data_IF_697299356698
#
_entry.id   IF_697299356698
#
_cell.length_a   1.000
_cell.length_b   1.000
_cell.length_c   1.000
_cell.angle_alpha   90.00
_cell.angle_beta   90.00
_cell.angle_gamma   90.00
#
_symmetry.space_group_name_H-M   'P 1'
#
loop_
_entity.id
_entity.type
_entity.pdbx_description
1 polymer ?
#
# COMPACT_ATOMS: atom_id res chain seq x y z
N UNK A 1 -10.50 -23.09 -9.12
CA UNK A 1 -9.66 -22.12 -8.20
C UNK A 1 -8.63 -21.77 -7.81
N UNK A 2 -8.79 -19.57 -8.38
CA UNK A 2 -7.67 -19.04 -8.04
C UNK A 2 -6.60 -19.51 -7.09
N UNK A 3 -5.87 -20.50 -6.76
CA UNK A 3 -5.22 -20.37 -5.21
C UNK A 3 -3.55 -19.18 -5.98
N UNK A 4 -3.98 -18.17 -6.48
CA UNK A 4 -3.08 -17.00 -6.31
C UNK A 4 -2.90 -16.13 -5.54
N UNK A 5 -2.03 -15.73 -4.70
CA UNK A 5 -2.09 -14.44 -3.88
C UNK A 5 -2.54 -12.82 -5.10
N UNK A 6 -3.72 -12.46 -4.50
CA UNK A 6 -3.58 -10.75 -5.02
C UNK A 6 -2.28 -10.11 -4.88
N UNK A 7 -1.80 -10.08 -5.79
CA UNK A 7 -0.29 -9.04 -6.12
C UNK A 7 -1.31 -8.02 -6.30
N UNK A 8 -0.76 -6.77 -4.90
CA UNK A 8 -1.54 -5.04 -5.25
C UNK A 8 -1.11 -4.76 -6.25
N UNK A 9 -2.34 -4.77 -7.32
CA UNK A 9 -2.33 -4.11 -8.82
C UNK A 9 -1.42 -2.99 -9.26
N UNK A 10 -1.85 -2.09 -8.42
CA UNK A 10 -1.11 -0.39 -8.46
C UNK A 10 -0.87 0.21 -6.94
N UNK A 11 -0.02 1.32 -6.68
CA UNK A 11 0.09 2.12 -5.69
C UNK A 11 -0.63 3.29 -6.33
N UNK A 12 -1.49 3.48 -5.40
CA UNK A 12 -1.74 4.99 -5.96
C UNK A 12 -1.64 6.14 -5.40
N UNK A 13 -0.63 7.06 -6.09
CA UNK A 13 -0.44 9.04 -5.48
C UNK A 13 -1.75 9.58 -5.19
N UNK A 14 -2.65 10.41 -4.36
CA UNK A 14 -3.06 11.55 -4.14
C UNK A 14 -2.37 12.74 -5.08
N UNK A 15 -2.46 12.85 -5.75
CA UNK A 15 -1.94 14.28 -6.76
C UNK A 15 -2.61 15.55 -6.09
N UNK A 16 -3.61 15.66 -5.33
CA UNK A 16 -3.83 17.05 -5.05
C UNK A 16 -3.18 17.34 -3.51
N UNK A 17 -3.17 16.14 -2.72
CA UNK A 17 -1.81 16.22 -1.12
C UNK A 17 -0.18 16.43 -1.57
N UNK A 18 -0.01 15.89 -3.09
CA UNK A 18 1.52 15.37 -3.12
C UNK A 18 2.03 16.91 -3.35
N UNK A 19 3.33 17.12 -2.28
CA UNK A 19 4.10 18.44 -2.38
C UNK A 19 6.04 17.87 -1.82
N UNK A 20 6.46 18.28 -1.84
CA UNK A 20 8.06 18.41 -1.90
C UNK A 20 8.62 17.72 -0.44
N UNK A 21 7.53 17.65 0.42
CA UNK A 21 7.68 17.38 1.86
C UNK A 21 6.51 15.79 2.45
N UNK A 22 5.62 15.96 1.46
CA UNK A 22 4.60 15.13 2.26
C UNK A 22 3.92 14.48 0.96
N UNK A 23 3.31 13.17 0.81
CA UNK A 23 2.57 12.09 -0.17
C UNK A 23 1.79 11.27 0.40
N UNK A 24 0.70 11.20 0.40
CA UNK A 24 -0.13 10.41 0.49
C UNK A 24 -0.05 9.24 -0.60
N UNK A 25 -0.20 7.97 -0.10
CA UNK A 25 -0.19 6.83 -0.97
C UNK A 25 -1.38 5.54 -0.57
N UNK A 26 -2.15 4.93 -1.81
CA UNK A 26 -3.08 4.41 -0.87
C UNK A 26 -2.91 2.87 -2.51
N UNK A 27 -3.41 1.67 -1.34
CA UNK A 27 -2.91 0.47 -2.68
C UNK A 27 -3.89 -0.40 -2.12
N UNK A 28 -4.87 -1.21 -3.28
CA UNK A 28 -5.73 -2.20 -3.02
C UNK A 28 -5.85 -2.54 -4.40
N UNK A 29 -6.60 -4.54 -4.29
CA UNK A 29 -7.08 -4.92 -3.19
C UNK A 29 -5.88 -5.68 -2.36
N UNK A 30 -6.55 -5.89 -1.00
CA UNK A 30 -5.67 -6.56 -0.43
C UNK A 30 -6.22 -7.79 0.05
N UNK A 31 -5.92 -8.97 0.26
CA UNK A 31 -6.29 -10.64 1.08
C UNK A 31 -6.76 -9.37 2.57
N UNK A 32 -7.52 -10.16 3.06
CA UNK A 32 -7.70 -9.89 4.29
C UNK A 32 -6.59 -9.78 5.62
N UNK A 33 -6.44 -8.99 6.12
CA UNK A 33 -5.15 -8.76 7.02
C UNK A 33 -3.99 -8.54 6.44
N UNK A 34 -3.71 -8.42 5.52
CA UNK A 34 -2.43 -8.56 4.92
C UNK A 34 -2.24 -6.88 4.72
N UNK A 35 -3.45 -5.99 4.83
CA UNK A 35 -3.37 -4.26 4.67
C UNK A 35 -1.91 -4.22 6.09
N UNK A 36 -2.14 -4.68 6.83
CA UNK A 36 -1.92 -4.60 8.28
C UNK A 36 -0.20 -4.63 8.07
N UNK A 37 -0.08 -6.39 7.91
CA UNK A 37 0.99 -6.56 7.70
C UNK A 37 2.40 -5.75 6.78
N UNK A 38 1.84 -5.40 5.16
CA UNK A 38 2.65 -4.41 4.67
C UNK A 38 2.71 -3.13 5.48
N UNK A 39 1.59 -2.51 5.73
CA UNK A 39 1.80 -1.15 6.38
C UNK A 39 2.74 -1.50 7.79
N UNK A 40 2.75 -2.07 8.29
CA UNK A 40 3.70 -2.90 9.78
C UNK A 40 5.15 -2.42 8.75
N UNK A 41 5.56 -3.28 8.15
CA UNK A 41 6.59 -3.92 7.49
C UNK A 41 7.50 -2.51 7.05
N UNK A 42 6.77 -1.64 6.04
CA UNK A 42 6.53 0.14 5.48
C UNK A 42 6.94 0.89 6.63
N UNK A 43 6.09 0.84 7.50
CA UNK A 43 6.86 1.72 8.77
C UNK A 43 7.88 1.36 9.44
N UNK A 44 8.40 -0.12 9.51
CA UNK A 44 9.63 -0.55 10.00
C UNK A 44 10.56 -0.47 8.90
N UNK A 45 10.82 -0.16 7.88
CA UNK A 45 11.87 0.15 6.73
C UNK A 45 11.95 1.62 6.94
N UNK A 46 11.30 2.89 6.95
CA UNK A 46 11.02 3.90 6.86
C UNK A 46 11.28 4.86 8.14
N UNK A 47 11.61 4.24 8.97
CA UNK A 47 11.91 4.59 10.10
C UNK A 47 13.23 4.15 10.70
#
# INVERSE_FOLDING_TARGET
MNTGFQKPKRLFCDLETLSPRYGHFYAQPFERGFGTTIGNALRRVLL
#
